data_IF_904098608449
#
_entry.id   IF_904098608449
#
_cell.length_a   1.000
_cell.length_b   1.000
_cell.length_c   1.000
_cell.angle_alpha   90.00
_cell.angle_beta   90.00
_cell.angle_gamma   90.00
#
_symmetry.space_group_name_H-M   'P 1'
#
loop_
_entity.id
_entity.type
_entity.pdbx_description
1 polymer ?
#
# COMPACT_ATOMS: atom_id res chain seq x y z
N UNK A 1 2.03 -15.38 23.26
CA UNK A 1 2.43 -14.10 22.90
C UNK A 1 0.63 -13.25 23.09
N UNK A 2 0.51 -12.26 23.60
CA UNK A 2 -1.28 -11.72 23.54
C UNK A 2 -0.86 -11.07 21.83
N UNK A 3 -2.09 -11.38 21.43
CA UNK A 3 -2.44 -11.15 19.63
C UNK A 3 -1.83 -9.74 19.47
N UNK A 4 -2.65 -9.01 20.32
CA UNK A 4 -2.49 -7.11 20.27
C UNK A 4 -0.43 -7.04 20.35
N UNK A 5 -0.02 -7.69 21.13
CA UNK A 5 1.56 -7.63 21.26
C UNK A 5 1.92 -8.38 19.80
N UNK A 6 1.70 -8.92 19.09
CA UNK A 6 1.91 -9.67 18.03
C UNK A 6 2.37 -8.73 16.89
N UNK A 7 0.45 -7.92 17.11
CA UNK A 7 0.48 -6.78 15.89
C UNK A 7 1.36 -5.42 16.16
N UNK A 8 1.80 -4.88 17.57
CA UNK A 8 2.43 -3.76 17.77
C UNK A 8 4.01 -4.42 17.24
N UNK A 9 4.36 -5.71 17.32
CA UNK A 9 5.76 -6.03 16.87
C UNK A 9 5.62 -6.14 15.22
N UNK A 10 4.65 -6.81 14.54
CA UNK A 10 4.63 -6.42 13.49
C UNK A 10 4.55 -4.69 12.82
N UNK A 11 4.06 -4.06 13.32
CA UNK A 11 3.74 -2.83 13.52
C UNK A 11 4.96 -1.61 13.04
N UNK A 12 5.96 -2.34 14.52
CA UNK A 12 7.50 -2.00 14.34
C UNK A 12 8.19 -2.32 13.65
N UNK A 13 7.94 -3.80 13.15
CA UNK A 13 9.09 -3.90 11.96
C UNK A 13 8.90 -3.34 10.55
N UNK A 14 7.18 -2.89 10.22
CA UNK A 14 6.95 -2.31 9.00
C UNK A 14 7.34 -1.06 8.95
N UNK A 15 7.70 -0.51 9.96
CA UNK A 15 7.71 1.32 10.33
C UNK A 15 9.28 1.27 10.09
N UNK A 16 10.12 0.37 10.37
CA UNK A 16 11.46 0.40 10.09
C UNK A 16 11.31 0.25 8.71
N UNK A 17 11.21 -1.10 8.13
CA UNK A 17 10.96 -1.35 6.61
C UNK A 17 10.77 -0.27 5.78
N UNK A 18 9.11 0.50 5.67
CA UNK A 18 9.21 1.72 5.39
C UNK A 18 9.85 2.73 5.75
N UNK A 19 10.53 3.02 6.43
CA UNK A 19 11.95 4.26 6.84
C UNK A 19 12.81 3.87 6.14
N UNK A 20 13.55 2.49 5.77
CA UNK A 20 14.48 2.15 5.16
C UNK A 20 14.42 2.30 3.82
N UNK A 21 12.62 2.07 3.17
CA UNK A 21 12.54 2.28 1.57
C UNK A 21 12.80 3.59 1.14
N UNK A 22 12.09 4.84 1.80
CA UNK A 22 12.16 6.10 1.90
C UNK A 22 13.58 6.98 1.78
N UNK A 23 14.59 6.22 2.71
CA UNK A 23 16.18 6.62 2.82
C UNK A 23 16.64 5.44 1.13
N UNK A 24 16.31 4.74 0.83
CA UNK A 24 17.00 3.71 -0.36
C UNK A 24 17.24 4.29 -1.49
N UNK A 25 16.80 5.62 -2.15
CA UNK A 25 16.30 6.54 -3.42
C UNK A 25 17.68 6.86 -2.82
N UNK A 26 18.56 7.50 -1.73
CA UNK A 26 19.23 8.46 -1.36
C UNK A 26 21.01 7.66 -1.11
N UNK A 27 20.69 5.98 -0.87
CA UNK A 27 21.48 5.35 -0.69
C UNK A 27 21.89 4.14 -1.90
N UNK A 28 21.29 3.99 -2.92
CA UNK A 28 21.68 2.98 -3.73
C UNK A 28 21.14 3.43 -5.47
N UNK A 29 21.86 3.62 -5.85
CA UNK A 29 21.22 3.46 -7.53
C UNK A 29 20.79 2.00 -8.13
N UNK A 30 19.39 1.56 -7.62
CA UNK A 30 19.04 0.54 -8.55
C UNK A 30 18.68 0.63 -10.05
N UNK A 31 18.61 -0.42 -10.47
CA UNK A 31 18.76 -0.28 -12.04
C UNK A 31 17.61 -1.15 -12.57
N UNK A 32 17.15 -0.50 -13.29
CA UNK A 32 15.62 -0.95 -13.94
C UNK A 32 15.15 -2.46 -14.26
N UNK A 33 15.92 -2.87 -14.39
CA UNK A 33 15.74 -4.73 -14.01
C UNK A 33 15.74 -5.01 -12.45
N UNK A 34 16.46 -4.13 -11.86
CA UNK A 34 16.50 -4.92 -10.08
C UNK A 34 15.18 -4.60 -10.03
N UNK A 35 14.30 -2.72 -10.14
CA UNK A 35 13.17 -2.81 -9.57
C UNK A 35 11.68 -3.47 -9.86
N UNK A 36 12.27 -4.15 -11.38
CA UNK A 36 11.31 -4.83 -11.80
C UNK A 36 10.90 -6.43 -11.28
N UNK A 37 12.35 -6.58 -11.05
CA UNK A 37 12.44 -8.02 -10.41
C UNK A 37 12.07 -8.62 -9.18
N UNK A 38 11.90 -7.02 -8.40
CA UNK A 38 11.77 -6.90 -6.62
C UNK A 38 10.30 -6.70 -7.06
N UNK A 39 9.55 -5.78 -7.69
CA UNK A 39 8.50 -5.34 -7.78
C UNK A 39 7.20 -6.90 -8.31
N UNK A 40 8.23 -7.52 -9.37
CA UNK A 40 7.37 -9.39 -9.57
C UNK A 40 7.13 -9.75 -8.59
N UNK A 41 8.53 -9.98 -8.29
CA UNK A 41 8.75 -10.86 -6.75
C UNK A 41 7.63 -10.76 -5.88
N UNK A 42 7.07 -9.65 -5.14
CA UNK A 42 6.82 -8.61 -4.12
C UNK A 42 5.43 -8.92 -4.82
N UNK A 43 4.94 -8.74 -5.70
CA UNK A 43 3.34 -9.11 -6.47
C UNK A 43 2.41 -10.53 -6.54
N UNK A 44 4.06 -11.28 -6.84
CA UNK A 44 3.88 -12.43 -6.56
C UNK A 44 3.60 -13.37 -5.41
N UNK A 45 3.98 -13.01 -4.50
CA UNK A 45 4.10 -13.45 -2.72
C UNK A 45 2.79 -12.84 -2.08
N UNK A 46 2.55 -11.42 -2.97
CA UNK A 46 1.13 -11.01 -2.07
C UNK A 46 -0.10 -11.36 -2.70
N UNK A 47 -0.18 -11.83 -4.10
CA UNK A 47 -1.15 -12.49 -4.64
C UNK A 47 -1.09 -13.98 -4.69
N UNK A 48 -0.07 -14.69 -3.67
CA UNK A 48 0.02 -15.81 -2.91
C UNK A 48 -0.76 -16.20 -2.07
N UNK A 49 -0.18 -14.81 -1.02
CA UNK A 49 -1.26 -14.24 0.28
C UNK A 49 -2.88 -14.55 0.37
N UNK A 50 -3.00 -13.16 -0.78
CA UNK A 50 -4.25 -13.18 -1.06
C UNK A 50 -5.01 -14.55 -0.97
N UNK A 51 -5.17 -14.98 -2.11
CA UNK A 51 -5.56 -16.00 -2.42
C UNK A 51 -5.27 -17.38 -2.06
N UNK A 52 -4.13 -18.05 -0.97
CA UNK A 52 -3.86 -18.76 -0.44
C UNK A 52 -3.92 -18.94 1.11
N UNK A 53 -4.09 -17.49 1.88
CA UNK A 53 -4.62 -17.52 2.98
C UNK A 53 -5.58 -16.74 3.16
N UNK A 54 -5.56 -15.18 2.68
CA UNK A 54 -6.53 -14.42 3.40
C UNK A 54 -8.34 -14.85 2.57
N UNK A 55 -8.17 -15.50 1.53
CA UNK A 55 -9.14 -15.67 0.82
C UNK A 55 -10.31 -16.89 1.69
N UNK A 56 -9.49 -17.78 1.95
CA UNK A 56 -9.98 -19.15 2.51
C UNK A 56 -9.86 -18.64 3.99
N UNK A 57 -9.04 -18.20 4.62
CA UNK A 57 -9.63 -17.45 6.06
C UNK A 57 -10.81 -16.58 6.02
N UNK A 58 -11.37 -15.95 5.72
CA UNK A 58 -12.36 -15.06 5.10
C UNK A 58 -13.48 -16.05 4.79
N UNK A 59 -14.02 -16.94 4.11
CA UNK A 59 -14.52 -18.05 3.62
C UNK A 59 -15.43 -18.48 4.82
N UNK A 60 -14.10 -19.13 5.88
CA UNK A 60 -14.08 -19.68 6.97
C UNK A 60 -14.59 -18.68 8.05
N UNK A 61 -14.62 -17.51 8.53
CA UNK A 61 -15.29 -16.82 9.02
C UNK A 61 -16.57 -16.44 8.95
N UNK A 62 -16.64 -16.13 7.64
CA UNK A 62 -18.12 -15.57 7.06
C UNK A 62 -19.27 -17.03 7.10
N UNK A 63 -18.30 -18.18 6.27
CA UNK A 63 -19.50 -18.99 6.12
C UNK A 63 -20.41 -18.77 4.81
N UNK A 64 -19.82 -18.15 4.30
CA UNK A 64 -20.83 -17.82 2.96
C UNK A 64 -19.48 -17.15 1.96
N UNK A 65 -19.84 -17.91 0.44
CA UNK A 65 -19.30 -17.48 0.17
C UNK A 65 -19.38 -16.35 -1.25
N UNK A 66 -20.62 -15.86 -0.81
CA UNK A 66 -21.55 -14.69 -1.53
C UNK A 66 -20.99 -13.45 -1.05
N UNK A 67 -21.04 -13.10 0.55
CA UNK A 67 -20.52 -12.31 1.04
C UNK A 67 -19.11 -12.23 1.08
N UNK A 68 -17.98 -12.97 1.00
CA UNK A 68 -16.40 -12.82 0.56
C UNK A 68 -16.32 -12.56 -0.66
N UNK A 69 -17.17 -13.27 -1.55
CA UNK A 69 -16.84 -12.78 -3.03
C UNK A 69 -17.12 -11.03 -3.23
N UNK A 70 -18.30 -11.12 -2.78
CA UNK A 70 -18.60 -9.38 -2.20
C UNK A 70 -18.05 -8.41 -2.08
N UNK A 71 -17.36 -8.97 -0.78
CA UNK A 71 -16.36 -8.45 0.20
C UNK A 71 -15.33 -8.02 -0.66
N UNK A 72 -14.63 -9.53 -1.44
CA UNK A 72 -13.42 -9.29 -2.33
C UNK A 72 -14.05 -8.54 -3.62
N UNK A 73 -14.96 -8.57 -3.96
CA UNK A 73 -15.02 -7.20 -5.02
C UNK A 73 -14.92 -5.95 -4.86
N UNK A 74 -15.45 -5.55 -3.28
CA UNK A 74 -15.50 -4.91 -2.93
C UNK A 74 -14.19 -4.01 -2.84
N UNK A 75 -13.00 -4.75 -2.32
CA UNK A 75 -11.47 -4.33 -1.95
C UNK A 75 -10.98 -4.48 -3.51
N UNK A 76 -11.41 -5.08 -4.23
CA UNK A 76 -10.76 -4.79 -5.65
C UNK A 76 -11.34 -3.58 -6.44
N UNK A 77 -12.47 -3.41 -5.95
CA UNK A 77 -13.08 -1.94 -6.87
C UNK A 77 -12.33 -0.68 -5.77
N UNK A 78 -12.42 -1.08 -4.84
CA UNK A 78 -11.75 -0.05 -3.64
C UNK A 78 -10.79 0.77 -4.14
N UNK A 79 -9.27 -0.48 -4.66
CA UNK A 79 -8.03 -0.40 -4.98
C UNK A 79 -8.11 0.31 -6.42
N UNK A 80 -9.05 -0.29 -7.48
CA UNK A 80 -9.24 0.12 -8.78
C UNK A 80 -9.54 1.76 -8.51
N UNK A 81 -10.35 2.54 -8.01
CA UNK A 81 -10.50 3.71 -7.96
C UNK A 81 -9.49 4.32 -7.00
N UNK A 82 -8.50 3.66 -6.52
CA UNK A 82 -7.93 4.17 -5.29
C UNK A 82 -6.74 4.60 -6.56
N UNK A 83 -6.37 3.53 -7.20
CA UNK A 83 -5.53 3.66 -8.72
C UNK A 83 -5.80 4.76 -9.40
N UNK A 84 -7.18 4.33 -10.29
CA UNK A 84 -7.91 5.38 -11.06
C UNK A 84 -8.01 7.02 -10.53
N UNK A 85 -8.31 7.07 -9.62
CA UNK A 85 -8.96 8.94 -8.99
C UNK A 85 -7.42 9.52 -8.47
N UNK A 86 -6.25 8.56 -8.07
CA UNK A 86 -5.30 9.27 -7.55
C UNK A 86 -3.96 9.10 -8.02
N UNK A 87 -3.93 8.03 -9.17
CA UNK A 87 -2.95 8.01 -10.14
C UNK A 87 -3.07 8.78 -11.43
N UNK A 88 -3.51 10.28 -10.81
CA UNK A 88 -3.75 11.23 -12.44
C UNK A 88 -2.93 11.32 -13.30
N UNK A 89 -3.31 10.78 -13.99
CA UNK A 89 -2.77 10.59 -15.94
C UNK A 89 -1.82 11.65 -16.05
N UNK A 90 0.00 11.61 -15.68
CA UNK A 90 0.70 12.19 -16.36
C UNK A 90 0.56 12.02 -18.00
N UNK A 91 -0.12 12.60 -18.85
CA UNK A 91 -0.08 12.93 -20.10
C UNK A 91 1.21 13.80 -20.10
N UNK A 92 2.31 13.29 -20.25
CA UNK A 92 2.91 14.58 -20.91
C UNK A 92 2.59 14.51 -22.34
N UNK A 93 1.93 15.73 -22.28
CA UNK A 93 1.67 16.05 -24.13
C UNK A 93 3.07 16.64 -24.32
N UNK A 94 3.91 16.23 -24.68
CA UNK A 94 4.68 16.31 -25.92
C UNK A 94 5.77 15.25 -25.93
N UNK A 95 5.56 14.01 -26.40
CA UNK A 95 6.92 13.19 -27.14
C UNK A 95 5.78 13.15 -28.98
N UNK A 96 6.11 14.58 -29.36
CA UNK A 96 6.39 14.60 -30.90
C UNK A 96 7.52 13.96 -30.90
N UNK A 97 7.24 13.03 -31.31
CA UNK A 97 8.80 12.28 -32.07
C UNK A 97 8.88 13.14 -34.00
N UNK A 98 8.72 13.94 -33.83
CA UNK A 98 8.94 14.61 -35.07
C UNK A 98 10.06 14.74 -35.49
N UNK A 99 11.26 14.11 -35.39
CA UNK A 99 12.68 14.78 -35.70
C UNK A 99 12.62 15.36 -36.96
N UNK A 100 13.11 16.96 -36.89
CA UNK A 100 13.93 17.30 -37.41
C UNK A 100 14.25 18.80 -37.61
N UNK A 101 15.63 19.42 -37.10
CA UNK A 101 15.72 20.94 -36.32
C UNK A 101 15.76 21.59 -37.81
N UNK A 102 14.62 22.79 -37.88
CA UNK A 102 15.71 23.89 -38.67
C UNK A 102 15.04 25.12 -37.94
N UNK A 103 15.80 26.52 -37.67
CA UNK A 103 15.45 27.61 -37.24
C UNK A 103 14.95 28.45 -36.18
N UNK A 104 16.05 29.20 -35.35
CA UNK A 104 16.41 30.42 -34.80
C UNK A 104 14.97 30.80 -34.62
N UNK A 105 14.54 31.39 -33.36
CA UNK A 105 14.46 32.34 -32.62
C UNK A 105 14.77 32.75 -30.97
N UNK A 106 14.60 34.06 -30.77
CA UNK A 106 15.27 33.99 -29.25
C UNK A 106 14.00 34.48 -28.76
N UNK A 107 14.10 34.59 -27.36
CA UNK A 107 13.11 34.78 -26.23
C UNK A 107 12.17 35.93 -26.11
N UNK A 108 10.71 35.39 -25.88
CA UNK A 108 9.94 36.11 -25.27
C UNK A 108 8.96 35.27 -24.00
N UNK A 109 9.05 35.67 -23.19
CA UNK A 109 8.32 35.12 -22.26
C UNK A 109 6.23 35.32 -22.05
N UNK A 110 5.93 34.18 -21.31
CA UNK A 110 4.77 34.35 -20.61
C UNK A 110 4.84 32.84 -19.67
N UNK A 111 5.53 33.13 -18.14
CA UNK A 111 5.27 32.33 -17.27
C UNK A 111 3.86 32.29 -17.13
N UNK A 112 3.47 31.46 -17.03
CA UNK A 112 1.90 31.03 -16.32
C UNK A 112 1.18 29.76 -16.64
N UNK A 113 1.41 28.78 -15.69
CA UNK A 113 1.13 27.59 -15.74
C UNK A 113 1.56 26.21 -15.72
N UNK A 114 2.82 26.00 -16.38
CA UNK A 114 3.42 24.99 -15.76
C UNK A 114 3.75 24.37 -14.71
N UNK A 115 3.73 24.82 -13.63
CA UNK A 115 3.66 24.79 -12.48
C UNK A 115 2.85 23.87 -11.60
N UNK A 116 1.46 23.77 -11.86
CA UNK A 116 0.29 23.79 -10.99
C UNK A 116 -0.08 21.76 -11.38
N UNK A 117 0.23 21.28 -12.53
CA UNK A 117 0.15 20.06 -13.24
C UNK A 117 1.33 18.89 -12.44
N UNK A 118 2.46 19.72 -12.06
CA UNK A 118 3.28 18.27 -11.21
C UNK A 118 3.13 18.39 -9.77
N UNK A 119 2.21 19.64 -9.30
CA UNK A 119 2.38 19.58 -7.92
C UNK A 119 0.77 18.68 -7.18
N UNK A 120 -0.18 18.65 -8.14
CA UNK A 120 -1.27 18.23 -8.18
C UNK A 120 -1.04 16.48 -7.79
N UNK A 121 -0.27 16.13 -8.84
CA UNK A 121 -0.04 14.65 -9.15
C UNK A 121 0.69 14.30 -8.15
N UNK A 122 1.33 14.44 -7.15
CA UNK A 122 2.23 13.87 -6.23
C UNK A 122 1.08 13.91 -4.64
N UNK A 123 0.29 15.17 -4.28
CA UNK A 123 -0.52 14.79 -3.47
C UNK A 123 -1.40 14.04 -3.52
N UNK A 124 -2.27 13.43 -4.87
CA UNK A 124 -3.23 12.28 -5.30
C UNK A 124 -2.11 11.21 -5.27
N UNK A 125 -0.63 10.66 -5.76
CA UNK A 125 0.06 9.51 -4.84
C UNK A 125 0.06 9.08 -3.32
N UNK A 126 0.48 10.43 -2.93
CA UNK A 126 -0.05 10.51 -1.22
C UNK A 126 -0.80 9.70 -0.79
N UNK A 127 -2.56 10.66 -1.07
CA UNK A 127 -3.28 10.41 -0.34
C UNK A 127 -3.59 8.71 -0.99
N UNK A 128 -3.53 8.13 -1.89
CA UNK A 128 -3.99 6.85 -2.78
C UNK A 128 -3.09 5.50 -1.58
N UNK A 129 -1.84 6.03 -1.51
CA UNK A 129 -0.47 5.37 -0.72
C UNK A 129 -1.24 5.35 0.55
N UNK A 130 -1.42 6.35 0.92
CA UNK A 130 -1.69 6.94 2.53
C UNK A 130 -3.10 5.62 3.07
N UNK A 131 -3.91 5.76 1.76
CA UNK A 131 -5.19 4.93 2.10
C UNK A 131 -4.68 3.41 1.83
N UNK A 132 -4.40 2.81 0.89
CA UNK A 132 -3.72 1.43 0.61
C UNK A 132 -2.53 1.31 2.06
N UNK A 133 -1.81 1.80 2.33
CA UNK A 133 -1.02 1.77 4.17
C UNK A 133 -2.06 1.58 4.93
N UNK A 134 -3.21 2.10 4.66
CA UNK A 134 -4.04 2.00 6.06
C UNK A 134 -4.53 0.92 6.05
N UNK A 135 -4.65 0.10 4.92
CA UNK A 135 -5.48 -1.23 4.42
C UNK A 135 -4.51 -2.16 4.45
N UNK A 136 -3.20 -1.97 4.34
CA UNK A 136 -2.46 -2.92 4.93
C UNK A 136 -1.92 -3.00 6.90
N UNK A 137 -2.31 -1.80 7.62
CA UNK A 137 -2.65 -1.61 8.54
C UNK A 137 -4.13 -3.19 9.34
N UNK A 138 -5.16 -2.38 8.35
CA UNK A 138 -5.95 -3.64 8.83
C UNK A 138 -5.88 -4.82 8.07
N UNK A 139 -5.19 -5.12 7.32
CA UNK A 139 -4.84 -6.80 7.25
C UNK A 139 -3.91 -7.41 8.15
N UNK A 140 -2.85 -6.53 8.69
CA UNK A 140 -2.24 -7.25 9.70
C UNK A 140 -3.21 -7.65 10.78
N UNK A 141 -3.87 -6.47 11.19
CA UNK A 141 -4.60 -6.79 12.36
C UNK A 141 -5.72 -7.61 12.30
N UNK A 142 -6.63 -7.76 11.02
CA UNK A 142 -7.38 -8.63 10.64
C UNK A 142 -7.03 -10.29 10.61
N UNK A 143 -5.76 -10.03 9.89
CA UNK A 143 -4.78 -12.06 10.15
C UNK A 143 -4.48 -11.96 11.48
N UNK A 144 -4.26 -11.65 11.84
CA UNK A 144 -3.91 -12.13 13.45
C UNK A 144 -4.96 -12.37 14.26
N UNK A 145 -5.96 -11.72 14.12
CA UNK A 145 -6.97 -12.09 14.99
C UNK A 145 -8.13 -12.55 14.59
N UNK A 146 -8.07 -13.24 12.70
CA UNK A 146 -8.03 -14.25 12.84
C UNK A 146 -7.90 -15.69 13.10
N UNK A 147 -6.45 -15.75 12.88
CA UNK A 147 -5.89 -16.43 13.67
C UNK A 147 -5.94 -17.22 14.96
N UNK A 148 -6.13 -16.37 15.56
CA UNK A 148 -6.58 -16.69 17.00
C UNK A 148 -8.39 -17.46 17.28
N UNK A 149 -9.26 -17.34 16.49
CA UNK A 149 -10.84 -18.29 16.52
C UNK A 149 -10.13 -19.29 16.36
N UNK A 150 -9.13 -19.74 15.33
CA UNK A 150 -9.28 -21.09 14.85
C UNK A 150 -7.94 -21.55 15.23
N UNK A 151 -8.09 -22.30 16.52
CA UNK A 151 -7.54 -23.38 16.96
C UNK A 151 -6.64 -24.36 16.05
N UNK A 152 -4.97 -24.26 16.18
CA UNK A 152 -4.03 -25.18 16.10
C UNK A 152 -3.83 -26.14 14.71
N UNK A 153 -4.78 -26.02 13.50
CA UNK A 153 -4.81 -26.72 12.48
C UNK A 153 -4.61 -26.02 11.20
N UNK A 154 -5.62 -25.14 10.68
CA UNK A 154 -6.04 -24.77 9.51
C UNK A 154 -4.84 -23.04 9.14
N UNK A 155 -4.86 -22.01 10.01
CA UNK A 155 -4.65 -20.68 10.21
C UNK A 155 -3.15 -20.76 10.31
N UNK A 156 -2.30 -21.50 10.74
CA UNK A 156 -0.77 -21.29 11.04
C UNK A 156 -0.30 -20.28 10.39
N UNK A 157 0.32 -19.15 11.12
CA UNK A 157 0.67 -18.48 9.63
C UNK A 157 0.25 -17.29 8.71
N UNK A 158 -1.68 -17.22 9.14
CA UNK A 158 -1.97 -16.23 8.42
C UNK A 158 -1.71 -14.60 8.86
N UNK A 159 -1.11 -14.49 10.02
CA UNK A 159 -0.47 -13.57 10.30
C UNK A 159 0.58 -12.97 10.19
N UNK A 160 1.51 -13.93 10.20
CA UNK A 160 2.77 -13.68 9.83
C UNK A 160 3.06 -13.83 8.21
N UNK A 161 2.27 -14.71 7.25
CA UNK A 161 2.02 -14.15 6.10
C UNK A 161 1.59 -12.94 5.10
N UNK A 162 0.45 -12.48 6.08
CA UNK A 162 0.03 -10.93 5.88
C UNK A 162 1.03 -9.92 6.05
N UNK A 163 2.03 -9.94 7.33
CA UNK A 163 3.19 -9.74 7.81
C UNK A 163 3.92 -9.44 7.06
N UNK A 164 4.45 -10.61 6.27
CA UNK A 164 5.28 -10.74 5.44
C UNK A 164 5.48 -10.17 3.85
N UNK A 165 4.24 -9.75 3.71
CA UNK A 165 3.78 -9.31 2.37
C UNK A 165 3.79 -8.02 3.01
N UNK A 166 3.45 -7.21 3.40
CA UNK A 166 3.24 -5.88 3.86
C UNK A 166 4.83 -5.75 4.20
N UNK A 167 5.19 -6.27 5.10
CA UNK A 167 6.86 -6.06 5.21
C UNK A 167 7.65 -5.78 4.09
N UNK A 168 7.56 -6.29 2.66
CA UNK A 168 8.47 -6.81 1.83
C UNK A 168 7.64 -5.41 0.93
N UNK A 169 6.62 -4.71 0.16
CA UNK A 169 6.37 -4.10 -0.57
C UNK A 169 6.14 -2.65 0.33
N UNK A 170 5.91 -2.81 1.50
CA UNK A 170 6.05 -1.06 2.35
C UNK A 170 7.22 -0.48 2.15
N UNK A 171 8.38 -0.97 1.77
CA UNK A 171 9.43 -0.37 1.60
C UNK A 171 9.18 0.22 -0.26
N UNK A 172 8.77 -0.20 -1.00
CA UNK A 172 8.22 0.04 -2.69
C UNK A 172 7.80 1.36 -2.28
N UNK A 173 6.77 1.41 -1.79
CA UNK A 173 5.69 2.52 -1.91
C UNK A 173 6.35 3.61 -1.00
N UNK A 174 6.97 3.56 0.12
CA UNK A 174 7.65 4.34 0.14
C UNK A 174 8.93 5.13 -0.77
N UNK A 175 9.43 4.01 -1.20
CA UNK A 175 10.33 4.63 -2.37
C UNK A 175 9.43 5.27 -3.89
N UNK A 176 8.33 4.47 -3.61
CA UNK A 176 7.38 6.18 -5.21
C UNK A 176 7.01 6.66 -4.34
N UNK A 177 6.86 7.35 -3.37
CA UNK A 177 6.47 9.15 -2.96
C UNK A 177 7.89 9.15 -2.94
N UNK A 178 8.60 9.11 -2.04
CA UNK A 178 10.10 9.75 -2.19
C UNK A 178 11.15 10.33 -2.86
N UNK A 179 10.74 8.96 -3.94
CA UNK A 179 11.32 9.38 -5.26
C UNK A 179 10.54 10.37 -6.45
N UNK A 180 9.33 10.76 -6.58
CA UNK A 180 8.52 11.80 -6.60
C UNK A 180 8.27 13.04 -6.44
N UNK A 181 9.01 12.78 -4.74
CA UNK A 181 8.61 14.17 -4.28
C UNK A 181 10.81 15.08 -4.38
N UNK A 182 11.35 13.96 -4.43
CA UNK A 182 12.78 14.30 -4.98
C UNK A 182 12.52 14.96 -6.63
N UNK A 183 12.07 14.21 -7.06
CA UNK A 183 11.69 14.64 -9.10
C UNK A 183 11.14 16.15 -8.83
N UNK A 184 10.19 16.44 -8.28
CA UNK A 184 9.29 17.68 -7.49
C UNK A 184 10.34 18.74 -6.69
N UNK A 185 11.26 18.50 -6.54
CA UNK A 185 12.63 19.48 -5.94
C UNK A 185 12.69 19.55 -4.24
N UNK A 186 11.69 18.79 -3.58
CA UNK A 186 11.16 19.21 -2.64
C UNK A 186 12.61 18.99 -1.42
N UNK A 187 12.58 19.50 -0.16
CA UNK A 187 14.40 19.40 0.34
C UNK A 187 14.08 17.99 0.97
N UNK A 188 15.26 17.76 1.70
CA UNK A 188 15.42 16.22 2.03
C UNK A 188 14.68 16.16 3.89
N UNK A 189 14.65 17.44 4.14
CA UNK A 189 13.83 17.09 5.60
C UNK A 189 12.61 17.02 5.18
N UNK A 190 11.34 17.53 4.24
CA UNK A 190 9.77 17.35 3.88
C UNK A 190 9.82 15.85 3.98
N UNK A 191 11.04 15.87 2.60
CA UNK A 191 10.64 14.22 2.44
C UNK A 191 10.95 12.58 3.58
N UNK A 192 11.60 13.39 4.91
CA UNK A 192 12.05 12.85 5.93
C UNK A 192 10.57 13.02 6.54
N UNK A 193 10.37 13.73 7.01
CA UNK A 193 8.77 14.44 7.56
C UNK A 193 7.70 13.43 6.76
N UNK A 194 7.76 13.03 5.82
CA UNK A 194 6.40 12.84 5.03
C UNK A 194 6.71 11.44 4.94
N UNK A 195 7.78 10.67 4.79
CA UNK A 195 8.12 9.67 5.04
C UNK A 195 8.18 8.88 6.72
N UNK A 196 8.10 9.38 7.71
CA UNK A 196 7.80 8.95 8.60
C UNK A 196 6.29 9.27 9.04
N UNK A 197 5.55 10.29 8.40
CA UNK A 197 3.68 10.36 8.70
C UNK A 197 3.38 8.88 7.77
N UNK A 198 4.51 8.72 6.50
CA UNK A 198 3.87 7.60 5.96
C UNK A 198 3.92 6.28 6.39
N UNK A 199 4.99 5.80 7.37
CA UNK A 199 5.33 4.69 7.79
C UNK A 199 4.38 4.64 8.93
N UNK A 200 3.84 5.90 9.75
CA UNK A 200 2.81 5.81 11.28
C UNK A 200 0.98 5.45 10.34
N UNK A 201 1.01 5.55 9.18
CA UNK A 201 0.09 5.01 8.90
C UNK A 201 -0.76 3.61 8.52
N UNK A 202 0.06 2.92 8.35
CA UNK A 202 -0.16 1.26 8.82
C UNK A 202 -0.39 0.99 10.08
N UNK A 203 0.61 1.39 10.95
CA UNK A 203 0.04 1.19 12.49
C UNK A 203 -1.35 1.92 12.98
N UNK A 204 -1.04 2.71 12.69
CA UNK A 204 -2.83 3.92 12.82
C UNK A 204 -3.76 2.21 12.17
N UNK A 205 -3.59 2.40 10.83
CA UNK A 205 -4.98 1.12 10.31
C UNK A 205 -4.65 -0.42 11.16
N UNK A 206 -3.94 -0.58 11.86
CA UNK A 206 -3.43 -2.33 12.53
C UNK A 206 -4.44 -1.71 13.95
N UNK A 207 -4.09 -0.53 14.39
CA UNK A 207 -4.73 -0.28 15.88
C UNK A 207 -6.45 0.20 15.63
N UNK A 208 -6.70 1.39 14.91
CA UNK A 208 -7.96 1.18 14.42
C UNK A 208 -8.78 -0.29 14.19
N UNK A 209 -8.71 -1.08 13.46
CA UNK A 209 -9.02 -2.32 13.30
C UNK A 209 -9.03 -3.41 14.80
N UNK A 210 -8.13 -3.14 15.44
CA UNK A 210 -8.09 -3.82 16.52
C UNK A 210 -9.15 -3.85 17.46
N UNK A 211 -9.42 -1.79 18.12
CA UNK A 211 -10.04 -1.68 18.98
C UNK A 211 -11.59 -1.54 18.54
N UNK A 212 -11.72 -1.46 16.57
CA UNK A 212 -13.07 -2.07 16.40
C UNK A 212 -13.83 -3.32 16.75
N UNK A 213 -12.79 -4.16 16.40
CA UNK A 213 -12.67 -5.52 16.63
C UNK A 213 -13.19 -5.71 17.91
N UNK A 214 -13.05 -5.41 18.57
CA UNK A 214 -12.92 -5.35 20.59
C UNK A 214 -14.09 -4.80 20.52
N UNK A 215 -14.92 -3.60 20.17
CA UNK A 215 -15.76 -2.87 20.59
C UNK A 215 -17.16 -3.78 20.02
N UNK A 216 -16.99 -4.24 18.58
CA UNK A 216 -18.10 -5.78 17.98
C UNK A 216 -17.74 -7.00 18.20
N UNK A 217 -17.40 -7.54 19.79
CA UNK A 217 -16.77 -8.62 20.44
C UNK A 217 -18.43 -9.43 19.73
N UNK A 218 -19.48 -9.03 19.63
CA UNK A 218 -20.85 -10.33 19.42
C UNK A 218 -20.42 -10.41 17.68
N UNK A 219 -20.04 -10.16 17.16
CA UNK A 219 -20.36 -9.90 15.24
C UNK A 219 -18.64 -10.18 14.70
N UNK A 220 -17.67 -10.37 15.79
CA UNK A 220 -16.20 -10.30 15.46
C UNK A 220 -15.95 -10.94 14.48
N UNK A 221 -16.46 -12.23 14.47
CA UNK A 221 -16.18 -12.93 12.99
C UNK A 221 -16.41 -12.40 11.82
N UNK A 222 -17.43 -11.74 11.64
CA UNK A 222 -18.11 -11.13 10.18
C UNK A 222 -17.41 -9.97 10.51
N UNK A 223 -17.05 -9.15 10.91
CA UNK A 223 -16.08 -8.28 10.62
C UNK A 223 -14.67 -8.48 10.47
N UNK A 224 -13.71 -9.52 10.89
CA UNK A 224 -12.68 -10.25 10.66
C UNK A 224 -12.77 -10.31 9.76
N UNK A 225 -13.86 -11.60 8.86
CA UNK A 225 -14.25 -11.97 7.63
C UNK A 225 -14.11 -11.46 6.78
N UNK A 226 -15.13 -10.25 6.68
CA UNK A 226 -15.52 -9.12 5.61
C UNK A 226 -14.18 -8.45 5.26
N UNK A 227 -13.00 -8.17 6.65
CA UNK A 227 -12.09 -7.26 6.32
C UNK A 227 -11.22 -8.16 6.19
N UNK A 228 -10.71 -9.64 5.87
CA UNK A 228 -9.87 -10.54 5.28
C UNK A 228 -10.42 -10.32 3.92
N UNK A 229 -11.41 -10.87 3.47
CA UNK A 229 -11.66 -10.65 1.91
C UNK A 229 -11.86 -9.25 1.36
N UNK A 230 -12.40 -8.08 1.81
CA UNK A 230 -11.89 -6.79 1.25
C UNK A 230 -10.21 -6.88 1.11
N UNK A 231 -9.65 -6.93 2.22
CA UNK A 231 -8.39 -6.44 2.42
C UNK A 231 -7.64 -7.20 1.45
N UNK A 232 -7.59 -9.17 0.89
CA UNK A 232 -7.15 -9.44 -0.38
C UNK A 232 -6.57 -9.20 -1.36
N UNK A 233 -7.55 -8.29 -1.62
CA UNK A 233 -7.46 -7.39 -3.28
C UNK A 233 -7.22 -5.96 -2.87
N UNK A 234 -7.51 -5.29 -1.68
CA UNK A 234 -7.08 -4.25 -1.42
C UNK A 234 -5.54 -4.14 -1.31
N UNK A 235 -4.65 -5.08 -0.95
CA UNK A 235 -3.61 -4.77 -0.70
C UNK A 235 -2.74 -5.15 -2.28
N UNK A 236 -2.83 -5.83 -3.09
CA UNK A 236 -2.28 -5.98 -4.56
C UNK A 236 -2.36 -4.79 -4.98
N UNK A 237 -1.01 -4.26 -5.61
CA UNK A 237 -0.54 -3.06 -6.29
C UNK A 237 -0.65 -2.74 -7.70
#
# INVERSE_FOLDING_TARGET
MTPFVTIIVYCLFTIVASLAGGWLPSLVKLNHLKRQLMMSLVSGVMLGVALLHMLPASLEHLQSASLAGGAMLGGLLVMFFLLRVFHVHSHAANDGHDCEHDHHHEPVGDDESKSDAHQFSWIGLFVGLAIHSLLDGVAISASVTAEIGHGATGAIFLGLGTFLVVFLHKPLDALAITSLMHAASWSSRMRTIINIVFSLICPLGAVLFWFGAEQFAGEQAMLVGIALALVSFCVLP
#
